data_IF_033980884864
#
_entry.id   IF_033980884864
#
_cell.length_a   1.000
_cell.length_b   1.000
_cell.length_c   1.000
_cell.angle_alpha   90.00
_cell.angle_beta   90.00
_cell.angle_gamma   90.00
#
_symmetry.space_group_name_H-M   'P 1'
#
loop_
_entity.id
_entity.type
_entity.pdbx_description
1 polymer ?
#
# COMPACT_ATOMS: atom_id res chain seq x y z
N UNK A 1 -4.57 -12.00 -26.63
CA UNK A 1 -4.72 -10.83 -26.03
C UNK A 1 -5.13 -10.30 -27.61
N UNK A 2 -6.17 -9.08 -27.01
CA UNK A 2 -6.59 -8.13 -28.03
C UNK A 2 -6.10 -6.98 -28.08
N UNK A 3 -4.94 -6.69 -29.18
CA UNK A 3 -4.33 -5.05 -28.96
C UNK A 3 -5.85 -4.23 -29.37
N UNK A 4 -5.98 -3.34 -28.84
CA UNK A 4 -7.00 -2.04 -28.63
C UNK A 4 -6.49 -1.08 -29.28
N UNK A 5 -6.73 -0.05 -30.20
CA UNK A 5 -6.76 1.28 -30.65
C UNK A 5 -5.39 1.90 -29.15
N UNK A 6 -6.35 2.20 -28.07
CA UNK A 6 -5.88 2.99 -27.20
C UNK A 6 -4.41 2.30 -26.51
N UNK A 7 -4.13 0.89 -26.37
CA UNK A 7 -2.52 0.28 -26.24
C UNK A 7 -2.11 0.85 -27.51
N UNK A 8 -2.28 0.72 -28.47
CA UNK A 8 -1.45 0.67 -29.95
C UNK A 8 -0.95 2.22 -30.10
N UNK A 9 -1.70 3.31 -29.50
CA UNK A 9 -1.65 5.02 -29.17
C UNK A 9 -0.91 5.08 -28.35
N UNK A 10 -0.40 4.11 -27.10
CA UNK A 10 0.02 4.64 -25.85
C UNK A 10 1.53 4.35 -26.19
N UNK A 11 1.71 2.96 -26.51
CA UNK A 11 3.02 2.30 -27.34
C UNK A 11 3.32 3.52 -28.51
N UNK A 12 3.15 4.20 -29.58
CA UNK A 12 3.34 4.85 -30.29
C UNK A 12 4.22 6.24 -29.51
N UNK A 13 3.27 6.65 -28.85
CA UNK A 13 3.12 7.75 -27.78
C UNK A 13 4.54 7.46 -27.02
N UNK A 14 4.72 6.48 -26.37
CA UNK A 14 6.31 5.85 -25.81
C UNK A 14 7.77 6.05 -26.60
N UNK A 15 7.15 5.85 -27.98
CA UNK A 15 8.52 4.93 -29.04
C UNK A 15 8.34 6.68 -29.82
N UNK A 16 7.86 7.59 -29.57
CA UNK A 16 8.02 8.49 -30.27
C UNK A 16 8.38 9.97 -29.18
N UNK A 17 8.78 10.10 -28.19
CA UNK A 17 9.32 10.69 -26.85
C UNK A 17 8.61 11.82 -27.03
N UNK A 18 7.57 12.10 -27.66
CA UNK A 18 6.33 13.16 -27.81
C UNK A 18 5.87 13.67 -26.35
N UNK A 19 5.16 13.10 -25.43
CA UNK A 19 4.60 13.50 -24.41
C UNK A 19 4.99 12.18 -23.35
N UNK A 20 5.46 12.62 -22.23
CA UNK A 20 4.63 10.85 -21.08
C UNK A 20 3.30 10.92 -21.00
N UNK A 21 2.42 9.93 -21.42
CA UNK A 21 1.27 9.50 -22.19
C UNK A 21 0.87 9.53 -20.48
N UNK A 22 -0.13 10.42 -20.27
CA UNK A 22 -1.22 10.18 -19.06
C UNK A 22 -1.45 8.75 -18.96
N UNK A 23 -0.32 7.97 -18.22
CA UNK A 23 -1.17 6.58 -17.59
C UNK A 23 -2.27 6.77 -16.57
N UNK A 24 -1.89 7.47 -15.77
CA UNK A 24 -3.05 7.78 -14.39
C UNK A 24 -4.03 8.29 -14.94
N UNK A 25 -4.69 8.64 -16.12
CA UNK A 25 -6.18 8.76 -16.92
C UNK A 25 -6.58 8.00 -16.87
N UNK A 26 -5.98 6.18 -17.24
CA UNK A 26 -6.54 5.40 -17.64
C UNK A 26 -6.73 4.35 -16.60
N UNK A 27 -7.68 3.31 -17.19
CA UNK A 27 -7.97 2.18 -15.67
C UNK A 27 -7.02 0.97 -15.98
N UNK A 28 -6.71 0.05 -14.90
CA UNK A 28 -6.11 -0.81 -14.74
C UNK A 28 -5.66 -1.92 -16.33
N UNK A 29 -6.77 -2.27 -16.43
CA UNK A 29 -6.81 -3.19 -17.47
C UNK A 29 -6.34 -2.55 -18.76
N UNK A 30 -6.75 -1.13 -19.48
CA UNK A 30 -5.26 -0.64 -20.25
C UNK A 30 -3.97 0.03 -20.26
N UNK A 31 -3.74 0.19 -18.61
CA UNK A 31 -2.72 0.15 -18.20
C UNK A 31 -1.41 -1.42 -18.21
N UNK A 32 -2.47 -2.44 -17.87
CA UNK A 32 -1.55 -3.48 -17.90
C UNK A 32 -1.75 -4.26 -19.38
N UNK A 33 -3.02 -3.80 -20.02
CA UNK A 33 -2.94 -3.94 -21.79
C UNK A 33 -1.37 -3.32 -22.24
N UNK A 34 -1.39 -2.39 -22.01
CA UNK A 34 0.31 -1.24 -22.27
C UNK A 34 1.19 -1.94 -21.76
N UNK A 35 1.69 -2.77 -20.64
CA UNK A 35 2.53 -3.43 -19.77
C UNK A 35 2.69 -4.32 -20.57
N UNK A 36 1.82 -5.83 -21.20
CA UNK A 36 2.09 -6.69 -21.66
C UNK A 36 2.58 -6.64 -23.09
N UNK A 37 2.39 -5.56 -23.72
CA UNK A 37 2.24 -5.30 -25.41
C UNK A 37 3.83 -4.53 -24.90
N UNK A 38 3.97 -3.58 -24.42
CA UNK A 38 5.40 -3.07 -24.31
C UNK A 38 6.41 -3.82 -23.95
N UNK A 39 6.29 -4.92 -22.90
CA UNK A 39 7.27 -6.29 -22.54
C UNK A 39 7.52 -7.35 -24.44
N UNK A 40 6.38 -7.11 -24.76
CA UNK A 40 6.80 -8.20 -26.40
C UNK A 40 6.96 -6.89 -27.07
N UNK A 41 7.15 -5.88 -26.97
CA UNK A 41 8.04 -4.77 -28.30
C UNK A 41 8.97 -4.17 -27.55
N UNK A 42 9.71 -5.03 -26.48
CA UNK A 42 10.95 -4.54 -25.66
C UNK A 42 10.93 -3.21 -25.29
N UNK A 43 9.95 -2.60 -25.00
CA UNK A 43 9.87 -1.17 -25.12
C UNK A 43 10.14 -1.37 -23.25
N UNK A 44 11.53 -0.95 -23.17
CA UNK A 44 11.42 -1.14 -21.63
C UNK A 44 11.16 0.42 -20.78
N UNK A 45 11.18 1.79 -21.17
CA UNK A 45 10.76 2.69 -20.65
C UNK A 45 9.23 2.31 -20.41
N UNK A 46 8.38 2.16 -21.18
CA UNK A 46 7.10 1.99 -21.40
C UNK A 46 6.95 0.92 -20.38
N UNK A 47 7.28 -0.13 -19.99
CA UNK A 47 7.44 -1.05 -19.14
C UNK A 47 7.07 -0.06 -17.66
N UNK A 48 8.44 0.36 -17.48
CA UNK A 48 8.93 0.92 -16.26
C UNK A 48 7.60 1.94 -15.68
N UNK A 49 7.13 2.97 -16.85
CA UNK A 49 6.07 4.09 -16.88
C UNK A 49 4.85 3.01 -16.24
N UNK A 50 4.69 2.08 -16.96
CA UNK A 50 3.47 1.15 -16.53
C UNK A 50 3.45 0.52 -15.11
N UNK A 51 4.57 0.26 -15.06
CA UNK A 51 4.80 -0.46 -13.36
C UNK A 51 4.70 0.46 -12.42
N UNK A 52 4.81 1.73 -12.43
CA UNK A 52 5.02 2.66 -11.16
C UNK A 52 3.72 3.34 -11.66
N UNK A 53 2.53 3.47 -13.33
CA UNK A 53 1.63 3.69 -12.85
C UNK A 53 0.14 2.97 -12.05
N UNK A 54 0.68 0.96 -12.24
CA UNK A 54 0.10 0.36 -11.73
C UNK A 54 0.00 0.69 -10.30
N UNK A 55 0.90 0.74 -9.59
CA UNK A 55 1.49 1.12 -8.29
C UNK A 55 0.65 2.35 -7.77
N UNK A 56 0.71 3.51 -8.67
CA UNK A 56 -0.07 4.48 -8.13
C UNK A 56 -1.58 4.20 -8.25
N UNK A 57 -2.16 3.60 -9.27
CA UNK A 57 -3.87 3.07 -9.69
C UNK A 57 -4.16 2.56 -7.96
N UNK A 58 -3.47 1.78 -7.36
CA UNK A 58 -3.95 1.15 -6.32
C UNK A 58 -3.34 2.10 -5.01
N UNK A 59 -3.17 2.71 -4.88
CA UNK A 59 -2.87 4.16 -4.01
C UNK A 59 -4.36 4.57 -4.52
N UNK A 60 -4.92 4.68 -5.29
CA UNK A 60 -6.08 5.87 -4.82
C UNK A 60 -7.79 5.24 -4.34
N UNK A 61 -7.62 3.87 -4.21
CA UNK A 61 -9.27 3.28 -3.52
C UNK A 61 -8.56 2.40 -3.27
N UNK A 62 -9.29 1.66 -2.07
CA UNK A 62 -8.71 0.23 -1.22
C UNK A 62 -9.37 -1.00 -2.65
N UNK A 63 -10.41 -0.69 -3.16
CA UNK A 63 -11.06 -1.50 -4.50
C UNK A 63 -9.75 -1.40 -5.61
N UNK A 64 -9.19 -0.31 -5.80
CA UNK A 64 -8.47 -0.57 -6.75
C UNK A 64 -6.88 -1.31 -6.31
N UNK A 65 -6.26 -1.32 -4.88
CA UNK A 65 -5.55 -1.69 -4.71
C UNK A 65 -5.52 -3.35 -4.73
N UNK A 66 -6.43 -3.31 -4.65
CA UNK A 66 -7.17 -4.88 -4.33
C UNK A 66 -7.28 -5.53 -6.11
N UNK A 67 -7.49 -5.07 -6.75
CA UNK A 67 -7.15 -5.49 -8.40
C UNK A 67 -5.86 -5.65 -8.61
N UNK A 68 -5.18 -4.46 -7.84
CA UNK A 68 -3.42 -4.30 -8.29
C UNK A 68 -3.11 -5.53 -7.73
N UNK A 69 -3.34 -5.67 -6.42
CA UNK A 69 -2.60 -7.15 -5.65
C UNK A 69 -3.47 -8.32 -6.84
N UNK A 70 -4.45 -8.76 -6.98
CA UNK A 70 -4.57 -9.74 -7.52
C UNK A 70 -3.82 -9.58 -9.04
N UNK A 71 -3.67 -8.49 -9.71
CA UNK A 71 -2.34 -8.59 -11.04
C UNK A 71 -1.35 -9.13 -10.45
N UNK A 72 -0.59 -8.50 -9.20
CA UNK A 72 0.66 -8.22 -8.41
C UNK A 72 0.77 -10.04 -8.42
N UNK A 73 -0.52 -10.74 -7.82
CA UNK A 73 -0.44 -11.85 -7.55
C UNK A 73 0.02 -12.73 -8.54
N UNK A 74 -0.88 -12.85 -9.81
CA UNK A 74 -0.78 -13.49 -10.84
C UNK A 74 0.32 -13.53 -11.67
N UNK A 75 1.09 -12.21 -11.54
CA UNK A 75 2.30 -12.16 -12.10
C UNK A 75 3.97 -12.30 -11.74
N UNK A 76 3.21 -13.02 -10.61
CA UNK A 76 4.62 -13.15 -9.17
C UNK A 76 5.55 -11.55 -9.51
N UNK A 77 4.65 -10.80 -9.63
CA UNK A 77 5.26 -9.09 -8.68
C UNK A 77 4.63 -8.80 -7.43
N UNK A 78 5.93 -8.82 -6.84
CA UNK A 78 6.25 -9.28 -4.83
C UNK A 78 6.80 -7.54 -5.01
N UNK A 79 6.58 -6.40 -5.70
CA UNK A 79 7.15 -5.09 -5.99
C UNK A 79 5.81 -4.22 -5.00
N UNK A 80 6.28 -3.72 -3.74
CA UNK A 80 5.44 -2.76 -3.31
C UNK A 80 3.88 -3.54 -2.67
N UNK A 81 3.79 -5.21 -2.92
CA UNK A 81 2.68 -5.87 -3.27
C UNK A 81 1.87 -5.45 -1.16
N UNK A 82 2.97 -5.70 -0.18
CA UNK A 82 2.83 -5.31 0.97
C UNK A 82 2.05 -4.10 1.18
N UNK A 83 2.04 -2.73 0.64
CA UNK A 83 1.46 -1.41 0.88
C UNK A 83 0.31 -1.72 0.30
N UNK A 84 -0.25 -2.68 -1.03
CA UNK A 84 -1.32 -2.64 -2.04
C UNK A 84 -2.06 -3.23 -0.89
N UNK A 85 -1.56 -4.58 0.01
CA UNK A 85 -2.15 -5.40 0.79
C UNK A 85 -3.00 -4.82 2.06
N UNK A 86 -2.39 -3.97 2.51
CA UNK A 86 -2.20 -2.92 3.70
C UNK A 86 -3.48 -2.47 3.51
N UNK A 87 -3.61 -1.65 2.30
CA UNK A 87 -4.60 -0.90 1.89
C UNK A 87 -5.81 -1.29 1.47
N UNK A 88 -6.42 -2.93 0.97
CA UNK A 88 -7.17 -3.94 1.23
C UNK A 88 -7.46 -3.66 2.37
N UNK A 89 -7.10 -4.06 3.45
CA UNK A 89 -7.58 -4.45 5.04
C UNK A 89 -8.79 -3.16 5.66
N UNK A 90 -9.42 -2.46 4.76
CA UNK A 90 -10.25 -1.60 5.14
C UNK A 90 -11.67 -1.57 4.60
N UNK A 91 -11.51 -2.85 3.54
CA UNK A 91 -12.46 -3.37 2.59
C UNK A 91 -13.48 -4.22 3.42
N UNK A 92 -14.75 -4.52 4.00
CA UNK A 92 -15.19 -5.11 4.40
C UNK A 92 -15.37 -6.20 3.26
N UNK A 93 -14.53 -7.30 3.25
CA UNK A 93 -14.82 -8.32 2.20
C UNK A 93 -16.19 -9.24 3.11
N UNK A 94 -17.37 -8.54 2.54
CA UNK A 94 -18.46 -9.04 2.58
C UNK A 94 -18.68 -10.27 1.44
N UNK A 95 -18.34 -10.96 1.85
CA UNK A 95 -18.17 -12.73 1.12
C UNK A 95 -17.04 -13.09 0.35
N UNK A 96 -16.79 -14.08 0.04
CA UNK A 96 -15.90 -14.76 -1.69
C UNK A 96 -16.55 -14.20 -2.34
N UNK A 97 -16.39 -13.01 -3.63
CA UNK A 97 -16.64 -13.18 -4.83
C UNK A 97 -16.64 -14.43 -5.29
N UNK A 98 -18.03 -15.09 -5.46
CA UNK A 98 -18.49 -16.30 -6.27
C UNK A 98 -17.69 -15.90 -8.20
N UNK A 99 -17.11 -14.85 -8.06
CA UNK A 99 -16.82 -14.32 -9.64
C UNK A 99 -15.89 -14.73 -9.62
N UNK A 100 -14.86 -15.92 -9.36
CA UNK A 100 -13.97 -16.62 -10.17
C UNK A 100 -14.35 -17.19 -11.40
N UNK A 101 -16.04 -16.96 -12.00
CA UNK A 101 -16.28 -17.52 -13.13
C UNK A 101 -16.18 -16.41 -14.01
N UNK A 102 -16.45 -15.04 -14.09
CA UNK A 102 -16.80 -14.06 -14.38
C UNK A 102 -15.22 -13.82 -15.70
N UNK A 103 -13.99 -14.23 -15.27
CA UNK A 103 -12.95 -13.64 -15.99
C UNK A 103 -12.15 -14.67 -17.10
N UNK A 104 -13.00 -15.54 -17.20
CA UNK A 104 -12.51 -16.70 -17.82
C UNK A 104 -11.02 -17.02 -18.24
N UNK A 105 -10.18 -16.89 -17.22
CA UNK A 105 -9.09 -17.30 -16.59
C UNK A 105 -8.74 -18.73 -16.10
N UNK A 106 -8.90 -19.42 -17.38
CA UNK A 106 -8.10 -21.11 -17.31
C UNK A 106 -6.69 -20.41 -17.28
N UNK A 107 -6.14 -20.39 -15.60
CA UNK A 107 -4.66 -20.41 -15.73
C UNK A 107 -4.35 -21.31 -14.83
N UNK A 108 -2.92 -21.97 -14.81
CA UNK A 108 -1.90 -23.48 -14.29
C UNK A 108 -2.08 -22.68 -13.17
N UNK A 109 -2.07 -21.59 -12.57
CA UNK A 109 -1.23 -20.96 -11.52
C UNK A 109 -2.72 -21.11 -10.42
N UNK A 110 -3.32 -21.94 -10.37
CA UNK A 110 -4.76 -22.01 -8.97
C UNK A 110 -4.18 -21.60 -7.43
N UNK A 111 -2.65 -22.05 -7.45
CA UNK A 111 -2.46 -21.63 -5.82
C UNK A 111 -2.20 -20.04 -6.13
N UNK A 112 -1.71 -19.09 -7.12
CA UNK A 112 -1.59 -17.73 -6.92
C UNK A 112 -2.85 -17.52 -6.79
N UNK A 113 -3.81 -17.34 -7.00
CA UNK A 113 -5.13 -17.31 -7.11
C UNK A 113 -6.10 -17.57 -5.81
N UNK A 114 -5.78 -18.24 -5.68
CA UNK A 114 -6.39 -18.59 -4.31
C UNK A 114 -5.88 -18.53 -3.15
N UNK A 115 -4.93 -17.76 -2.96
CA UNK A 115 -4.06 -17.06 -1.94
C UNK A 115 -4.40 -15.47 -1.90
N UNK A 116 -4.59 -14.83 -2.94
CA UNK A 116 -4.97 -13.93 -2.97
C UNK A 116 -6.71 -13.52 -2.61
N UNK A 117 -7.67 -14.56 -2.87
CA UNK A 117 -9.25 -14.45 -2.77
C UNK A 117 -9.26 -14.41 -1.66
N UNK A 118 -9.07 -15.66 -0.42
CA UNK A 118 -9.87 -16.00 0.67
C UNK A 118 -8.83 -16.39 2.08
N UNK A 119 -8.02 -17.29 1.71
CA UNK A 119 -7.16 -17.75 2.70
C UNK A 119 -5.60 -17.06 3.63
N UNK A 120 -4.74 -16.03 1.83
CA UNK A 120 -3.91 -15.74 2.35
C UNK A 120 -4.36 -13.90 2.69
N UNK A 121 -4.99 -13.37 2.41
CA UNK A 121 -6.00 -12.19 3.06
C UNK A 121 -6.53 -12.08 3.98
N UNK A 122 -6.86 -13.46 4.61
CA UNK A 122 -7.54 -13.79 5.71
C UNK A 122 -6.57 -13.90 7.05
N UNK A 123 -5.50 -14.55 6.77
CA UNK A 123 -3.98 -15.10 7.45
C UNK A 123 -3.66 -13.63 7.59
N UNK A 124 -3.72 -12.64 6.62
CA UNK A 124 -2.60 -11.15 6.49
C UNK A 124 -3.57 -10.36 7.72
N UNK A 125 -4.46 -10.27 7.38
CA UNK A 125 -6.02 -9.66 8.59
C UNK A 125 -5.87 -9.71 9.56
N UNK A 126 -5.89 -10.71 9.88
CA UNK A 126 -5.60 -11.30 11.67
C UNK A 126 -4.31 -10.98 11.89
N UNK A 127 -3.11 -11.02 11.14
CA UNK A 127 -1.92 -10.66 11.30
C UNK A 127 -2.01 -9.34 11.77
N UNK A 128 -2.51 -8.42 10.48
CA UNK A 128 -2.43 -6.97 10.16
C UNK A 128 -3.57 -6.14 11.75
N UNK A 129 -4.32 -6.68 11.90
CA UNK A 129 -5.42 -6.38 13.24
C UNK A 129 -4.52 -6.55 14.58
N UNK A 130 -3.66 -8.19 14.82
CA UNK A 130 -3.21 -7.90 15.99
C UNK A 130 -2.04 -6.82 15.62
N UNK A 131 -1.33 -5.87 14.36
CA UNK A 131 -0.05 -5.27 14.31
C UNK A 131 -0.80 -4.27 14.62
N UNK A 132 -2.00 -3.75 14.52
CA UNK A 132 -2.99 -2.40 14.47
C UNK A 132 -2.90 -2.32 15.71
N UNK A 133 -3.32 -3.26 16.70
CA UNK A 133 -3.82 -3.33 18.18
C UNK A 133 -2.41 -2.90 18.77
N UNK A 134 -1.30 -3.73 18.43
CA UNK A 134 -0.15 -3.01 19.36
C UNK A 134 0.43 -1.55 19.22
N UNK A 135 0.58 -1.27 17.72
CA UNK A 135 0.33 0.38 17.17
C UNK A 135 -0.73 1.16 17.89
N UNK A 136 -1.93 1.19 17.79
CA UNK A 136 -2.67 1.82 18.43
C UNK A 136 -2.89 1.69 20.18
N UNK A 137 -2.17 0.87 20.61
CA UNK A 137 -1.43 0.31 22.23
C UNK A 137 -0.27 1.33 22.40
N UNK A 138 0.26 1.84 21.55
CA UNK A 138 1.45 2.54 21.71
C UNK A 138 1.29 4.16 21.97
N UNK A 139 0.06 4.30 20.78
CA UNK A 139 -0.27 5.73 20.60
C UNK A 139 -1.44 6.17 22.11
N UNK A 140 -2.05 4.92 22.84
CA UNK A 140 -2.89 5.31 23.89
C UNK A 140 -2.04 5.40 24.97
N UNK A 141 -0.86 4.67 25.11
CA UNK A 141 -0.07 4.71 26.19
C UNK A 141 0.80 6.29 26.37
N UNK A 142 1.07 6.86 24.88
CA UNK A 142 1.63 8.09 25.08
C UNK A 142 0.22 8.97 25.29
N UNK A 143 -0.93 9.03 25.29
CA UNK A 143 -1.80 9.68 26.00
C UNK A 143 -2.13 9.61 26.97
N UNK A 144 -2.00 7.88 27.80
CA UNK A 144 -2.25 8.08 28.88
C UNK A 144 -1.16 8.39 30.33
N UNK A 145 -0.13 8.59 29.51
CA UNK A 145 1.13 8.46 30.65
C UNK A 145 1.70 10.29 30.77
N UNK A 146 0.81 10.97 29.51
CA UNK A 146 0.53 12.22 29.82
C UNK A 146 -0.46 13.31 31.26
N UNK A 147 -1.10 12.37 31.14
CA UNK A 147 -2.53 12.57 32.07
C UNK A 147 -2.09 12.88 33.47
N UNK A 148 -0.87 12.21 33.82
CA UNK A 148 -0.02 12.21 35.15
C UNK A 148 1.06 13.55 35.36
N UNK A 149 1.37 14.08 34.34
CA UNK A 149 2.72 14.87 34.27
C UNK A 149 1.77 16.46 33.83
N UNK A 150 1.28 16.84 35.03
CA UNK A 150 0.71 18.47 35.09
C UNK A 150 1.43 19.55 34.01
N UNK A 151 1.33 19.43 32.87
CA UNK A 151 2.38 20.21 32.11
C UNK A 151 1.75 21.03 30.81
N UNK A 152 0.31 21.55 30.93
CA UNK A 152 -0.59 21.89 29.84
C UNK A 152 -0.15 22.89 28.63
N UNK A 153 1.20 22.49 28.50
CA UNK A 153 1.76 23.13 26.98
C UNK A 153 2.27 21.73 26.05
N UNK A 154 2.72 20.52 26.59
CA UNK A 154 2.83 19.39 25.83
C UNK A 154 1.93 18.61 25.46
N UNK A 155 0.35 18.90 26.19
CA UNK A 155 -0.33 17.53 25.88
C UNK A 155 -0.86 17.99 23.88
N UNK A 156 -1.21 19.45 23.48
CA UNK A 156 -1.25 19.74 22.38
C UNK A 156 -0.57 18.47 20.94
N UNK A 157 0.57 18.17 21.31
CA UNK A 157 1.73 17.78 20.43
C UNK A 157 1.77 16.43 20.29
N UNK A 158 1.05 15.49 21.14
CA UNK A 158 1.09 14.48 20.99
C UNK A 158 -0.03 14.06 20.45
N UNK A 159 -1.13 14.88 20.80
CA UNK A 159 -3.01 14.62 20.53
C UNK A 159 -2.43 14.73 18.68
N UNK A 160 -1.95 15.61 18.53
CA UNK A 160 -2.10 16.53 16.71
C UNK A 160 -1.07 15.31 16.51
N UNK A 161 0.24 14.76 16.86
CA UNK A 161 0.84 13.81 16.33
C UNK A 161 0.32 12.17 16.56
N UNK A 162 -0.56 12.28 17.45
CA UNK A 162 -1.68 10.73 17.24
C UNK A 162 -2.37 10.52 16.37
N UNK A 163 -3.36 11.62 15.89
CA UNK A 163 -3.97 12.02 15.43
C UNK A 163 -3.42 12.21 14.01
N UNK A 164 -2.32 12.51 13.34
CA UNK A 164 -2.19 12.97 12.10
C UNK A 164 -0.98 11.26 12.12
N UNK A 165 -1.11 10.70 12.39
CA UNK A 165 -0.28 9.51 12.45
C UNK A 165 -1.34 8.49 12.37
N UNK A 166 -2.97 8.45 13.39
CA UNK A 166 -4.04 7.83 13.22
C UNK A 166 -4.68 7.80 11.83
N UNK A 167 -5.07 9.21 10.95
CA UNK A 167 -5.36 9.89 9.28
C UNK A 167 -4.10 9.51 8.75
N UNK A 168 -3.34 8.84 8.40
CA UNK A 168 -2.44 7.85 7.64
C UNK A 168 -3.22 6.64 7.38
N UNK A 169 -4.10 6.50 6.06
CA UNK A 169 -4.13 5.18 5.40
C UNK A 169 -3.61 3.87 5.84
N UNK A 170 -2.16 3.96 5.81
CA UNK A 170 -1.37 3.03 5.88
C UNK A 170 -0.16 3.62 6.78
N UNK A 171 0.11 3.34 7.92
CA UNK A 171 1.09 3.81 8.77
C UNK A 171 2.70 2.96 7.99
N UNK A 172 3.34 3.95 7.72
CA UNK A 172 4.92 3.86 7.48
C UNK A 172 5.84 4.43 8.59
N UNK A 173 6.98 3.58 8.97
CA UNK A 173 8.20 4.46 9.34
C UNK A 173 8.76 5.48 9.87
N UNK A 174 8.54 5.69 7.68
CA UNK A 174 9.28 7.53 7.07
C UNK A 174 7.92 8.06 7.63
N UNK A 175 6.51 8.09 7.29
CA UNK A 175 5.58 8.97 8.03
C UNK A 175 5.39 9.27 9.28
N UNK A 176 5.74 8.77 9.93
CA UNK A 176 5.53 8.14 11.46
C UNK A 176 7.19 9.36 11.88
N UNK A 177 7.85 9.38 11.40
CA UNK A 177 9.16 10.07 11.61
C UNK A 177 8.63 11.23 10.67
N UNK A 178 8.35 11.62 9.66
CA UNK A 178 7.65 13.26 8.98
C UNK A 178 7.11 13.93 9.80
N UNK A 179 5.49 13.14 10.29
CA UNK A 179 5.27 13.73 11.16
C UNK A 179 5.68 14.13 13.22
N UNK A 180 6.37 13.28 13.14
CA UNK A 180 7.84 13.74 14.07
C UNK A 180 8.37 14.85 14.15
N UNK A 181 9.16 14.95 13.01
CA UNK A 181 9.73 15.91 12.45
C UNK A 181 8.82 17.64 12.24
N UNK A 182 8.26 17.18 11.85
CA UNK A 182 6.96 18.55 12.12
C UNK A 182 6.37 18.37 12.90
N UNK A 183 5.71 17.96 13.84
CA UNK A 183 5.34 18.75 15.23
C UNK A 183 6.96 19.03 15.95
N UNK A 184 7.75 18.62 15.68
CA UNK A 184 9.39 19.23 16.46
C UNK A 184 9.96 20.37 16.08
N UNK A 185 9.28 21.05 15.31
CA UNK A 185 9.63 21.86 14.26
C UNK A 185 11.15 22.17 13.84
N UNK A 186 11.72 21.18 13.41
CA UNK A 186 13.19 20.97 12.51
C UNK A 186 14.33 21.23 13.63
N UNK A 187 14.32 20.16 14.36
CA UNK A 187 15.77 19.58 14.45
C UNK A 187 15.93 18.26 15.17
N UNK A 188 16.65 17.37 13.70
CA UNK A 188 16.61 15.86 14.60
C UNK A 188 17.40 15.77 15.62
N UNK A 189 17.80 16.55 16.60
CA UNK A 189 18.64 16.47 17.45
C UNK A 189 18.26 16.35 18.87
N UNK A 190 17.08 17.36 19.02
CA UNK A 190 16.37 17.34 20.10
C UNK A 190 14.90 17.40 20.13
N UNK A 191 14.02 16.42 20.39
CA UNK A 191 12.53 15.97 20.50
C UNK A 191 11.74 16.44 21.30
N UNK A 192 11.91 17.96 21.58
CA UNK A 192 10.98 19.15 22.66
C UNK A 192 9.93 18.87 21.73
N UNK A 193 9.37 17.86 22.53
CA UNK A 193 7.63 17.94 22.55
C UNK A 193 6.87 16.40 22.35
N UNK A 194 7.86 15.57 21.65
CA UNK A 194 7.05 14.01 21.43
C UNK A 194 8.43 13.45 22.43
N UNK A 195 8.16 11.84 23.15
CA UNK A 195 9.21 10.87 23.62
C UNK A 195 9.42 10.52 22.86
N UNK A 196 10.81 10.37 22.64
CA UNK A 196 11.31 9.81 21.47
C UNK A 196 11.35 8.20 21.51
N UNK A 197 11.30 7.47 22.91
CA UNK A 197 11.26 6.22 23.19
C UNK A 197 9.83 5.78 22.19
N UNK A 198 8.70 6.42 22.76
CA UNK A 198 7.38 6.39 21.99
C UNK A 198 7.26 6.45 20.55
N UNK A 199 8.02 7.07 19.71
CA UNK A 199 8.24 7.61 18.17
C UNK A 199 8.71 5.83 18.11
N UNK A 200 10.20 5.44 18.48
CA UNK A 200 10.63 4.61 18.42
C UNK A 200 9.89 3.41 18.45
N UNK A 201 9.50 3.15 19.17
CA UNK A 201 8.16 1.92 19.94
C UNK A 201 7.42 1.91 18.79
N UNK A 202 6.68 2.98 17.90
CA UNK A 202 5.95 3.06 17.00
C UNK A 202 6.61 2.48 15.90
N UNK A 203 7.96 2.94 15.36
CA UNK A 203 8.42 2.11 14.35
C UNK A 203 8.97 0.94 14.38
N UNK A 204 9.42 0.87 15.41
CA UNK A 204 9.75 -0.85 15.83
C UNK A 204 8.20 -1.65 15.43
N UNK A 205 7.19 -1.22 15.78
CA UNK A 205 5.77 -2.13 15.51
C UNK A 205 5.59 -2.13 13.61
N UNK A 206 5.86 -0.79 13.65
CA UNK A 206 5.42 -0.73 12.20
C UNK A 206 6.68 -1.81 10.99
N UNK A 207 7.82 -1.99 11.70
CA UNK A 207 8.74 -2.82 11.09
C UNK A 207 8.33 -3.96 11.23
N UNK A 208 7.99 -4.58 12.31
CA UNK A 208 7.23 -6.02 12.37
C UNK A 208 5.99 -6.19 11.85
N UNK A 209 5.38 -5.31 10.65
CA UNK A 209 4.13 -5.54 10.35
C UNK A 209 4.30 -6.25 9.19
N UNK A 210 3.23 -7.67 9.07
CA UNK A 210 3.22 -9.04 8.69
C UNK A 210 3.46 -8.38 7.11
N UNK A 211 4.53 -9.39 6.56
CA UNK A 211 4.65 -9.03 4.92
C UNK A 211 3.83 -10.03 3.98
N UNK A 212 3.28 -9.81 3.50
CA UNK A 212 2.76 -10.74 2.22
C UNK A 212 3.20 -11.65 1.52
N UNK A 213 4.76 -11.32 1.51
CA UNK A 213 5.54 -13.17 1.19
C UNK A 213 5.44 -14.10 2.17
N UNK A 214 5.43 -13.59 3.50
CA UNK A 214 5.23 -14.67 4.48
C UNK A 214 4.08 -15.21 4.42
N UNK A 215 2.69 -14.83 3.58
CA UNK A 215 1.56 -15.14 3.10
C UNK A 215 1.60 -16.36 2.37
N UNK A 216 2.41 -15.94 1.28
CA UNK A 216 2.99 -17.50 0.01
C UNK A 216 3.70 -18.55 -0.02
N UNK A 217 4.37 -18.72 0.93
CA UNK A 217 5.64 -19.77 1.57
C UNK A 217 4.74 -20.18 2.21
N UNK A 218 3.74 -21.24 1.96
CA UNK A 218 3.24 -22.31 3.05
C UNK A 218 2.59 -23.55 1.95
#
# INVERSE_FOLDING_TARGET
MKETASIVHLLILFSHNIEHPKLLSHDLDTVTGVLEAASIYGNRPAVQACKSAISEIGKRSPEDALRVLRYKGTHSDFEDIDDMARRTMKLILEKPANSLHDMGMYLPHYNCIQFVTDNGQSRYKDKWERSMSKFRQVLDRGNVSRDYTNFGYLGDSWTVFSSEVEAQEVPTSAGVKEIACLINGLDVKEYKGLDPWLVWELESVIKGFPKWCDMIVM
#
